data_IF_947007052578
#
_entry.id   IF_947007052578
#
_cell.length_a   1.000
_cell.length_b   1.000
_cell.length_c   1.000
_cell.angle_alpha   90.00
_cell.angle_beta   90.00
_cell.angle_gamma   90.00
#
_symmetry.space_group_name_H-M   'P 1'
#
loop_
_entity.id
_entity.type
_entity.pdbx_description
1 polymer ?
#
# COMPACT_ATOMS: atom_id res chain seq x y z
N UNK A 1 16.67 10.16 8.39
CA UNK A 1 16.58 9.94 6.71
C UNK A 1 16.16 8.53 7.31
N UNK A 2 14.42 8.06 7.05
CA UNK A 2 14.58 6.46 7.10
C UNK A 2 15.57 6.09 5.44
N UNK A 3 16.15 4.63 6.09
CA UNK A 3 17.28 4.15 5.04
C UNK A 3 16.07 3.79 3.26
N UNK A 4 14.44 3.71 3.70
CA UNK A 4 13.92 3.45 2.73
C UNK A 4 13.35 4.65 1.54
N UNK A 5 13.38 5.88 2.61
CA UNK A 5 13.19 7.00 1.40
C UNK A 5 14.19 6.80 0.31
N UNK A 6 15.44 6.78 0.74
CA UNK A 6 16.99 7.19 -0.16
C UNK A 6 17.00 5.66 -1.30
N UNK A 7 16.07 4.52 -0.64
CA UNK A 7 16.05 3.66 -2.25
C UNK A 7 14.63 3.91 -3.05
N UNK A 8 13.68 4.78 -2.59
CA UNK A 8 13.00 5.75 -3.31
C UNK A 8 13.31 6.82 -4.11
N UNK A 9 14.49 7.18 -3.63
CA UNK A 9 14.50 8.76 -4.48
C UNK A 9 15.97 7.99 -5.44
N UNK A 10 16.29 6.64 -5.42
CA UNK A 10 16.92 6.30 -6.53
C UNK A 10 15.91 5.51 -7.57
N UNK A 11 14.91 5.33 -7.59
CA UNK A 11 14.61 4.63 -8.44
C UNK A 11 12.96 5.07 -8.56
N UNK A 12 12.63 6.59 -7.94
CA UNK A 12 11.95 7.56 -8.16
C UNK A 12 12.03 8.74 -8.82
N UNK A 13 12.78 9.01 -10.21
CA UNK A 13 12.29 10.32 -10.66
C UNK A 13 11.26 9.50 -11.76
N UNK A 14 9.77 9.96 -11.12
CA UNK A 14 8.74 10.81 -10.57
C UNK A 14 7.70 11.00 -11.85
N UNK A 15 6.77 9.47 -12.69
CA UNK A 15 6.03 9.84 -12.96
C UNK A 15 4.89 8.87 -11.84
N UNK A 16 5.50 7.98 -11.47
CA UNK A 16 3.95 7.66 -10.68
C UNK A 16 3.30 8.29 -9.18
N UNK A 17 4.63 9.33 -8.61
CA UNK A 17 4.34 10.03 -7.38
C UNK A 17 2.96 10.93 -7.71
N UNK A 18 3.47 11.41 -9.39
CA UNK A 18 2.31 12.55 -9.47
C UNK A 18 0.86 12.13 -10.20
N UNK A 19 0.70 10.89 -10.23
CA UNK A 19 -0.39 9.95 -10.74
C UNK A 19 -1.37 10.01 -8.79
N UNK A 20 -3.18 10.06 -10.09
CA UNK A 20 -3.89 10.06 -9.06
C UNK A 20 -4.24 8.39 -8.58
N UNK A 21 -3.81 7.43 -8.86
CA UNK A 21 -3.66 5.85 -8.93
C UNK A 21 -2.51 5.73 -7.60
N UNK A 22 -1.44 6.24 -7.51
CA UNK A 22 -0.57 6.06 -6.47
C UNK A 22 -1.23 6.58 -4.65
N UNK A 23 -1.81 7.57 -5.28
CA UNK A 23 -2.68 8.21 -3.83
C UNK A 23 -3.83 7.75 -3.38
N UNK A 24 -4.74 6.88 -4.30
CA UNK A 24 -5.93 6.29 -4.26
C UNK A 24 -5.24 4.86 -4.19
N UNK A 25 -4.32 4.12 -4.35
CA UNK A 25 -3.82 3.09 -3.53
C UNK A 25 -3.60 3.37 -2.28
N UNK A 26 -2.83 4.54 -2.14
CA UNK A 26 -2.37 4.83 -0.69
C UNK A 26 -3.54 5.24 0.49
N UNK A 27 -4.08 5.66 -0.10
CA UNK A 27 -5.84 5.96 0.77
C UNK A 27 -6.56 4.11 0.85
N UNK A 28 -6.51 3.36 -0.15
CA UNK A 28 -7.29 2.46 0.01
C UNK A 28 -6.55 1.60 1.20
N UNK A 29 -5.17 1.61 0.92
CA UNK A 29 -4.33 1.14 2.00
C UNK A 29 -4.77 1.44 3.41
N UNK A 30 -4.64 2.71 3.88
CA UNK A 30 -4.82 2.60 5.03
C UNK A 30 -6.18 2.63 5.26
N UNK A 31 -7.43 3.07 4.91
CA UNK A 31 -8.77 2.86 5.32
C UNK A 31 -9.13 1.58 5.58
N UNK A 32 -8.47 0.50 4.43
CA UNK A 32 -8.55 -0.93 5.00
C UNK A 32 -7.82 -1.53 5.30
N UNK A 33 -6.58 -1.28 5.71
CA UNK A 33 -6.22 -1.57 7.29
C UNK A 33 -7.25 -2.39 8.65
N UNK A 34 -6.85 -3.08 9.08
CA UNK A 34 -5.88 -4.24 8.21
C UNK A 34 -6.10 -5.08 6.21
N UNK A 35 -5.79 -5.29 5.93
CA UNK A 35 -5.98 -6.08 4.67
C UNK A 35 -5.56 -7.48 4.58
N UNK A 36 -6.06 -8.31 4.62
CA UNK A 36 -6.25 -9.95 4.88
C UNK A 36 -6.09 -10.47 3.06
N UNK A 37 -5.47 -11.52 3.30
CA UNK A 37 -5.45 -11.96 1.97
C UNK A 37 -6.94 -12.43 2.01
N UNK A 38 -6.98 -13.17 0.59
CA UNK A 38 -8.48 -13.36 -0.19
C UNK A 38 -7.47 -14.96 -1.58
N UNK A 39 -7.92 -16.46 -1.05
CA UNK A 39 -7.85 -17.12 -2.04
C UNK A 39 -8.23 -16.71 -3.88
N UNK A 40 -7.41 -16.62 -4.26
CA UNK A 40 -7.46 -17.07 -5.88
C UNK A 40 -9.37 -17.66 -6.18
N UNK A 41 -9.10 -18.65 -5.34
CA UNK A 41 -10.29 -19.83 -5.59
C UNK A 41 -11.43 -19.02 -4.94
N UNK A 42 -11.95 -18.00 -4.29
CA UNK A 42 -12.40 -16.82 -3.11
C UNK A 42 -13.33 -15.81 -3.82
N UNK A 43 -12.20 -15.65 -4.76
CA UNK A 43 -12.46 -13.81 -6.08
C UNK A 43 -12.85 -13.73 -6.98
N UNK A 44 -13.82 -13.58 -7.20
CA UNK A 44 -14.81 -13.06 -8.43
C UNK A 44 -13.97 -12.28 -9.69
N UNK A 45 -14.54 -12.86 -10.68
CA UNK A 45 -13.34 -12.02 -11.72
C UNK A 45 -13.66 -10.67 -11.52
N UNK A 46 -14.49 -9.88 -11.23
CA UNK A 46 -14.75 -8.23 -10.81
C UNK A 46 -14.36 -7.66 -9.71
N UNK A 47 -13.91 -8.78 -8.58
CA UNK A 47 -13.03 -8.50 -7.46
C UNK A 47 -11.60 -8.27 -8.09
N UNK A 48 -11.01 -9.19 -9.19
CA UNK A 48 -9.64 -9.14 -9.69
C UNK A 48 -9.56 -7.84 -10.65
N UNK A 49 -10.41 -7.82 -10.92
CA UNK A 49 -10.53 -6.11 -11.96
C UNK A 49 -10.29 -4.76 -10.62
N UNK A 50 -10.44 -4.95 -9.33
CA UNK A 50 -10.70 -3.93 -8.72
C UNK A 50 -9.14 -4.10 -7.32
N UNK A 51 -8.82 -2.75 -7.32
CA UNK A 51 -7.50 -2.19 -6.85
C UNK A 51 -7.31 -2.93 -5.51
N UNK A 52 -8.42 -3.50 -4.95
CA UNK A 52 -8.46 -3.76 -3.39
C UNK A 52 -8.54 -5.39 -3.63
N UNK A 53 -9.21 -5.91 -4.71
CA UNK A 53 -8.88 -6.89 -4.83
C UNK A 53 -8.07 -7.43 -5.09
N UNK A 54 -7.40 -6.89 -6.46
CA UNK A 54 -5.80 -7.47 -6.58
C UNK A 54 -4.53 -7.13 -5.56
N UNK A 55 -4.78 -5.66 -4.53
CA UNK A 55 -4.17 -5.85 -3.22
C UNK A 55 -4.02 -7.47 -2.60
N UNK A 56 -5.67 -7.33 -2.31
CA UNK A 56 -5.73 -9.28 -1.59
C UNK A 56 -4.87 -9.96 -1.90
N UNK A 57 -4.95 -10.79 -3.18
CA UNK A 57 -4.66 -11.58 -3.75
C UNK A 57 -3.18 -11.56 -3.83
N UNK A 58 -2.29 -9.81 -4.15
CA UNK A 58 -0.37 -9.89 -3.54
C UNK A 58 -0.27 -10.79 -2.36
N UNK A 59 -1.35 -10.54 -1.53
CA UNK A 59 -0.58 -10.98 -0.32
C UNK A 59 -0.09 -12.73 0.14
N UNK A 60 -1.11 -13.70 -0.94
CA UNK A 60 -0.76 -14.88 -0.61
C UNK A 60 0.05 -15.41 1.04
N UNK A 61 -1.46 -15.31 1.68
CA UNK A 61 -1.91 -15.41 3.39
C UNK A 61 -1.21 -14.79 4.26
N UNK A 62 -0.78 -13.89 3.82
CA UNK A 62 -0.03 -12.62 4.88
C UNK A 62 -1.30 -11.88 5.13
N UNK A 63 -0.83 -10.77 6.29
CA UNK A 63 -1.83 -9.74 6.32
C UNK A 63 -1.07 -8.91 6.37
N UNK A 64 -1.99 -7.76 5.64
CA UNK A 64 -0.76 -6.32 5.48
C UNK A 64 -1.62 -5.35 6.80
N UNK A 65 -0.58 -4.72 7.47
CA UNK A 65 -0.82 -3.70 8.22
C UNK A 65 -0.37 -2.08 8.17
N UNK A 66 -1.19 -1.37 7.69
CA UNK A 66 -0.68 -0.46 7.63
C UNK A 66 -1.56 0.79 8.84
N UNK A 67 -0.34 1.49 9.23
CA UNK A 67 -0.43 2.88 10.35
C UNK A 67 0.13 3.91 10.18
N UNK A 68 -0.49 5.17 10.48
CA UNK A 68 -0.10 6.27 10.22
C UNK A 68 1.18 7.03 11.55
N UNK A 69 2.09 7.00 10.46
CA UNK A 69 3.08 8.17 11.72
C UNK A 69 2.75 9.27 11.73
N UNK A 70 3.45 10.27 12.94
CA UNK A 70 2.81 11.55 12.90
C UNK A 70 3.75 12.40 11.90
N UNK A 71 3.79 12.04 10.69
CA UNK A 71 5.00 12.65 10.01
C UNK A 71 4.01 12.79 8.45
N UNK A 72 4.32 13.92 8.02
CA UNK A 72 3.68 14.35 6.50
C UNK A 72 5.25 14.51 5.32
N UNK A 73 4.88 14.10 4.73
CA UNK A 73 5.83 14.12 3.27
C UNK A 73 5.96 14.66 2.38
N UNK A 74 6.93 15.64 2.56
CA UNK A 74 6.48 16.57 1.12
C UNK A 74 7.31 16.33 -0.08
N UNK A 75 6.44 15.78 -1.06
CA UNK A 75 6.76 14.63 -1.96
C UNK A 75 7.19 15.81 -3.30
N UNK A 76 6.41 16.83 -3.22
CA UNK A 76 7.08 17.63 -3.90
C UNK A 76 5.85 18.94 -3.79
N UNK A 77 6.34 20.26 -4.43
CA UNK A 77 5.55 21.19 -4.56
C UNK A 77 3.79 21.47 -4.35
N UNK A 78 3.31 20.32 -4.87
CA UNK A 78 1.67 20.45 -4.89
C UNK A 78 1.35 19.18 -3.38
N UNK A 79 2.70 18.43 -3.26
CA UNK A 79 1.60 16.82 -2.82
C UNK A 79 2.13 16.94 -1.67
N UNK A 80 1.41 16.87 -0.85
CA UNK A 80 2.15 16.46 0.64
C UNK A 80 1.03 14.69 0.90
N UNK A 81 2.15 13.94 1.70
CA UNK A 81 1.56 12.64 1.97
C UNK A 81 1.88 12.32 3.61
N UNK A 82 0.54 12.05 3.72
CA UNK A 82 0.60 11.29 5.20
C UNK A 82 2.02 9.95 5.16
N UNK A 83 2.75 9.91 6.14
CA UNK A 83 3.66 8.80 6.62
C UNK A 83 3.06 7.71 7.15
N UNK A 84 3.32 6.70 6.27
CA UNK A 84 2.72 5.19 6.87
C UNK A 84 3.62 4.19 7.08
N UNK A 85 3.44 3.69 8.18
CA UNK A 85 4.51 2.37 8.15
C UNK A 85 4.00 1.43 7.95
N UNK A 86 4.35 0.56 7.16
CA UNK A 86 3.58 -0.68 6.17
C UNK A 86 4.22 -1.78 6.95
N UNK A 87 3.17 -3.03 7.05
CA UNK A 87 4.05 -4.50 7.75
C UNK A 87 3.33 -5.20 7.63
N UNK A 88 4.26 -6.27 6.77
CA UNK A 88 3.23 -7.31 6.37
C UNK A 88 3.68 -8.77 7.79
N UNK A 89 2.34 -9.34 8.08
CA UNK A 89 2.45 -10.79 9.32
C UNK A 89 1.84 -11.54 8.83
N UNK A 90 2.46 -12.82 8.76
CA UNK A 90 2.05 -13.69 8.47
C UNK A 90 1.01 -14.48 9.20
N UNK A 91 -0.06 -14.78 8.73
CA UNK A 91 -1.02 -15.63 9.87
C UNK A 91 0.18 -16.70 10.45
N UNK A 92 -0.04 -16.24 11.63
CA UNK A 92 1.07 -17.82 12.40
C UNK A 92 -0.27 -18.42 12.90
N UNK A 93 0.10 -20.06 12.48
CA UNK A 93 -0.91 -20.97 12.43
C UNK A 93 -1.40 -21.06 14.01
N UNK A 94 -3.01 -20.79 14.44
CA UNK A 94 -3.43 -20.73 15.20
C UNK A 94 -4.13 -22.14 15.42
#
# INVERSE_FOLDING_TARGET
MSEWMATWQEASRSAWLGTREFYFCWIILHQKSPITPVSAHEMTSEEEAHLYGALRSLLQGRTLIVEEVDRILNIDERFLLQDMKIRVVNEVDA
#
